data_IF_976571900624
#
_entry.id   IF_976571900624
#
_cell.length_a   1.000
_cell.length_b   1.000
_cell.length_c   1.000
_cell.angle_alpha   90.00
_cell.angle_beta   90.00
_cell.angle_gamma   90.00
#
_symmetry.space_group_name_H-M   'P 1'
#
loop_
_entity.id
_entity.type
_entity.pdbx_description
1 polymer ?
#
# COMPACT_ATOMS: atom_id res chain seq x y z
N UNK A 1 -5.74 1.20 8.89
CA UNK A 1 -7.01 1.71 9.51
C UNK A 1 -8.03 2.43 9.47
N UNK A 2 -7.69 2.93 8.02
CA UNK A 2 -8.71 3.87 7.93
C UNK A 2 -9.47 3.45 7.34
N UNK A 3 -9.39 2.17 6.44
CA UNK A 3 -10.56 1.55 5.77
C UNK A 3 -11.01 0.61 6.52
N UNK A 4 -10.69 0.08 7.46
CA UNK A 4 -10.81 -0.66 8.88
C UNK A 4 -12.17 -0.17 9.38
N UNK A 5 -11.74 0.96 9.77
CA UNK A 5 -13.04 1.79 10.47
C UNK A 5 -13.73 2.65 9.29
N UNK A 6 -13.69 3.43 8.86
CA UNK A 6 -14.20 3.76 7.54
C UNK A 6 -15.49 3.25 6.92
N UNK A 7 -15.17 2.14 6.49
CA UNK A 7 -15.14 1.24 5.19
C UNK A 7 -14.54 1.04 3.73
N UNK A 8 -14.82 0.42 3.24
CA UNK A 8 -14.34 0.29 1.77
C UNK A 8 -14.42 1.25 0.85
N UNK A 9 -15.44 2.19 0.78
CA UNK A 9 -15.34 3.07 0.13
C UNK A 9 -14.49 4.00 0.10
N UNK A 10 -14.22 4.58 1.73
CA UNK A 10 -13.36 5.50 2.49
C UNK A 10 -11.89 5.14 2.14
N UNK A 11 -11.65 4.17 2.26
CA UNK A 11 -11.09 3.17 2.21
C UNK A 11 -9.78 3.29 0.95
N UNK A 12 -10.21 3.41 -0.29
CA UNK A 12 -10.60 3.85 -1.52
C UNK A 12 -9.88 5.13 -1.55
N UNK A 13 -10.71 6.28 -0.89
CA UNK A 13 -10.80 7.67 -0.69
C UNK A 13 -9.13 8.00 -0.10
N UNK A 14 -8.97 7.47 0.57
CA UNK A 14 -7.92 7.59 1.90
C UNK A 14 -6.75 7.10 0.86
N UNK A 15 -7.16 5.76 0.53
CA UNK A 15 -5.58 4.89 -0.52
C UNK A 15 -5.51 6.60 -1.70
N UNK A 16 -6.24 6.76 -2.37
CA UNK A 16 -6.21 7.75 -3.19
C UNK A 16 -5.47 9.41 -3.28
N UNK A 17 -5.60 9.80 -1.86
CA UNK A 17 -5.19 10.93 -0.87
C UNK A 17 -3.87 10.53 -1.06
N UNK A 18 -3.40 9.19 -0.58
CA UNK A 18 -1.81 8.54 -0.80
C UNK A 18 -1.46 8.24 -1.54
N UNK A 19 -1.96 8.38 -2.49
CA UNK A 19 -1.11 8.30 -3.73
C UNK A 19 -0.99 9.70 -4.06
N UNK A 20 -1.94 10.89 -4.06
CA UNK A 20 -1.47 11.90 -4.59
C UNK A 20 -0.39 12.72 -3.68
N UNK A 21 -0.20 11.99 -2.25
CA UNK A 21 0.64 12.91 -1.51
C UNK A 21 1.86 11.93 -1.79
N UNK A 22 1.86 10.70 -2.21
CA UNK A 22 3.17 10.00 -2.46
C UNK A 22 3.52 10.86 -4.12
N UNK A 23 2.73 11.31 -5.01
CA UNK A 23 3.15 11.96 -6.11
C UNK A 23 3.72 13.36 -6.34
N UNK A 24 2.98 13.63 -5.20
CA UNK A 24 3.48 15.47 -4.60
C UNK A 24 4.90 15.41 -4.19
N UNK A 25 5.32 14.24 -2.92
CA UNK A 25 6.18 14.03 -2.68
C UNK A 25 7.99 13.43 -3.42
N UNK A 26 7.32 13.01 -4.57
CA UNK A 26 8.25 12.42 -5.64
C UNK A 26 8.18 12.98 -6.74
N UNK A 27 7.92 14.13 -6.82
CA UNK A 27 8.02 15.54 -7.60
C UNK A 27 8.94 16.26 -6.77
N UNK A 28 8.45 16.68 -5.64
CA UNK A 28 9.39 17.72 -4.92
C UNK A 28 10.69 17.13 -4.46
N UNK A 29 10.95 16.03 -3.73
CA UNK A 29 11.84 15.23 -3.42
C UNK A 29 12.42 13.89 -4.47
N UNK A 30 12.38 14.73 -5.37
CA UNK A 30 13.26 12.97 -6.43
C UNK A 30 14.26 12.57 -5.71
N UNK A 31 14.39 10.75 -5.66
CA UNK A 31 14.94 9.98 -5.04
C UNK A 31 15.48 9.30 -6.44
N UNK A 32 16.38 8.43 -6.83
CA UNK A 32 16.63 7.57 -8.01
C UNK A 32 15.70 6.17 -8.89
N UNK A 33 14.32 6.30 -7.52
CA UNK A 33 13.67 5.67 -8.54
C UNK A 33 12.15 6.49 -8.39
N UNK A 34 12.10 7.82 -8.72
CA UNK A 34 10.97 8.46 -8.41
C UNK A 34 9.97 8.41 -9.57
N UNK A 35 10.80 8.29 -11.02
CA UNK A 35 10.37 8.11 -12.13
C UNK A 35 9.25 6.79 -11.89
N UNK A 36 9.00 6.20 -11.49
CA UNK A 36 8.05 4.87 -11.04
C UNK A 36 7.28 5.82 -10.74
N UNK A 37 6.89 6.67 -9.96
CA UNK A 37 5.94 7.39 -9.12
C UNK A 37 5.61 8.57 -9.20
N UNK A 38 6.23 9.41 -10.31
CA UNK A 38 5.83 10.35 -10.50
C UNK A 38 6.35 10.90 -12.23
N UNK A 39 5.07 10.98 -13.13
CA UNK A 39 5.16 10.91 -14.47
C UNK A 39 6.14 12.48 -14.98
N UNK A 40 6.28 12.99 -13.89
CA UNK A 40 6.72 14.58 -14.03
C UNK A 40 8.17 14.41 -13.93
N UNK A 41 8.99 13.42 -13.69
CA UNK A 41 10.29 13.45 -13.21
C UNK A 41 11.02 12.40 -14.11
N UNK A 42 12.40 12.35 -15.07
CA UNK A 42 12.85 12.01 -15.81
C UNK A 42 14.35 12.06 -15.56
N UNK A 43 14.74 10.75 -15.18
CA UNK A 43 16.44 10.63 -15.03
C UNK A 43 17.07 10.28 -15.92
N UNK A 44 17.69 11.19 -16.51
CA UNK A 44 18.59 11.19 -17.63
C UNK A 44 17.25 11.37 -19.30
N UNK A 45 17.58 10.35 -19.94
CA UNK A 45 17.12 10.01 -21.13
C UNK A 45 15.58 8.80 -21.03
N UNK A 46 15.42 8.75 -19.69
CA UNK A 46 14.29 7.73 -19.06
C UNK A 46 13.10 8.66 -18.36
N UNK A 47 12.39 8.70 -19.40
CA UNK A 47 11.61 9.65 -19.19
C UNK A 47 10.20 8.66 -18.28
N UNK A 48 9.34 9.42 -17.09
CA UNK A 48 8.46 9.01 -16.47
C UNK A 48 6.95 8.69 -17.39
N UNK A 49 6.59 7.74 -17.44
CA UNK A 49 5.37 7.59 -18.32
C UNK A 49 3.77 8.12 -17.27
N UNK A 50 2.71 7.75 -18.19
CA UNK A 50 1.13 7.67 -17.97
C UNK A 50 0.87 6.37 -16.84
N UNK A 51 2.05 5.63 -16.67
CA UNK A 51 1.77 4.10 -16.03
C UNK A 51 2.58 4.79 -14.53
N UNK A 52 2.89 5.50 -14.81
CA UNK A 52 3.50 5.77 -13.17
C UNK A 52 2.62 6.48 -12.27
N UNK A 53 1.63 6.98 -12.71
CA UNK A 53 0.68 7.29 -11.75
C UNK A 53 -0.47 5.90 -11.39
N UNK A 54 -0.39 5.30 -12.45
CA UNK A 54 -1.22 4.07 -12.16
C UNK A 54 -0.83 2.75 -11.33
N UNK A 55 1.13 3.13 -10.96
CA UNK A 55 1.54 2.58 -10.13
C UNK A 55 1.13 3.19 -8.46
N UNK A 56 1.45 4.41 -8.56
CA UNK A 56 1.74 5.25 -7.50
C UNK A 56 -0.63 5.29 -6.91
N UNK A 57 -1.15 5.45 -7.66
CA UNK A 57 -2.96 5.46 -7.06
C UNK A 57 -3.17 3.78 -7.14
N UNK A 58 -2.74 3.07 -8.27
CA UNK A 58 -3.88 1.89 -8.36
C UNK A 58 -3.53 0.55 -7.01
N UNK A 59 -2.22 0.27 -6.55
CA UNK A 59 -2.35 -0.34 -5.40
C UNK A 59 -2.88 0.19 -4.08
N UNK A 60 -2.76 1.13 -4.39
CA UNK A 60 -3.11 2.34 -2.54
C UNK A 60 -4.57 2.20 -2.63
N UNK A 61 -5.23 2.66 -3.45
CA UNK A 61 -6.79 2.73 -3.88
C UNK A 61 -7.47 1.17 -3.87
N UNK A 62 -6.77 0.24 -4.37
CA UNK A 62 -7.01 -1.48 -4.41
C UNK A 62 -7.01 -1.62 -2.77
N UNK A 63 -6.05 -1.58 -2.23
CA UNK A 63 -5.63 -2.22 -1.34
C UNK A 63 -6.63 -1.72 0.32
N UNK A 64 -7.04 -0.17 -0.03
CA UNK A 64 -7.69 0.69 1.04
C UNK A 64 -9.17 -0.04 0.99
N UNK A 65 -9.85 -0.01 -0.86
CA UNK A 65 -11.12 -0.97 -0.72
C UNK A 65 -10.73 -2.08 -0.35
N UNK A 66 -10.13 -2.83 -0.47
CA UNK A 66 -10.33 -4.56 -0.47
C UNK A 66 -9.76 -4.95 1.27
N UNK A 67 -8.82 -4.34 2.11
CA UNK A 67 -9.01 -4.41 3.43
C UNK A 67 -10.15 -3.61 3.90
N UNK A 68 -10.99 -2.92 3.32
CA UNK A 68 -12.32 -2.40 4.24
C UNK A 68 -13.45 -2.92 3.96
N UNK A 69 -13.36 -3.45 2.67
CA UNK A 69 -14.06 -4.89 2.39
C UNK A 69 -14.02 -6.53 3.04
N UNK A 70 -12.87 -6.80 3.37
CA UNK A 70 -12.48 -8.05 4.23
C UNK A 70 -12.84 -8.01 5.40
N UNK A 71 -12.91 -6.60 6.29
CA UNK A 71 -12.92 -6.29 7.62
C UNK A 71 -14.79 -6.41 7.65
N UNK A 72 -15.39 -5.67 6.43
CA UNK A 72 -16.72 -5.53 7.08
C UNK A 72 -17.50 -7.08 6.94
N UNK A 73 -16.66 -7.89 5.70
CA UNK A 73 -17.49 -9.35 5.57
C UNK A 73 -17.00 -10.21 6.94
N UNK A 74 -15.59 -10.32 7.62
CA UNK A 74 -15.66 -11.10 8.49
C UNK A 74 -16.13 -10.83 9.98
N UNK A 75 -16.43 -9.05 9.73
CA UNK A 75 -17.14 -8.63 10.89
C UNK A 75 -18.60 -8.86 10.72
N UNK A 76 -19.77 -9.22 10.04
CA UNK A 76 -20.81 -10.02 9.72
C UNK A 76 -20.77 -11.54 10.23
N UNK A 77 -19.53 -11.73 10.14
CA UNK A 77 -19.00 -13.38 10.34
C UNK A 77 -18.92 -13.72 11.92
N UNK A 78 -18.85 -12.66 12.34
CA UNK A 78 -18.30 -12.64 14.12
C UNK A 78 -17.20 -13.04 14.79
N UNK A 79 -16.70 -13.35 13.57
CA UNK A 79 -14.86 -13.81 14.11
C UNK A 79 -14.22 -13.05 14.95
N UNK A 80 -13.36 -13.27 16.02
CA UNK A 80 -12.21 -12.81 16.56
C UNK A 80 -11.72 -11.80 16.10
N UNK A 81 -12.25 -10.26 16.32
CA UNK A 81 -11.68 -9.19 15.58
C UNK A 81 -9.87 -9.00 15.37
N UNK A 82 -9.30 -9.12 16.54
CA UNK A 82 -7.81 -9.08 16.42
C UNK A 82 -7.63 -9.85 15.47
N UNK A 83 -7.51 -10.76 15.36
CA UNK A 83 -7.17 -12.00 14.56
C UNK A 83 -7.54 -11.96 13.21
N UNK A 84 -8.24 -11.16 12.88
CA UNK A 84 -8.98 -10.43 11.71
C UNK A 84 -8.15 -9.36 11.28
N UNK A 85 -7.67 -8.59 12.19
CA UNK A 85 -7.12 -7.76 11.80
C UNK A 85 -6.01 -7.55 11.40
N UNK A 86 -5.46 -8.78 12.55
CA UNK A 86 -4.16 -9.40 12.12
C UNK A 86 -3.72 -9.75 10.57
N UNK A 87 -4.56 -10.76 10.01
CA UNK A 87 -4.31 -11.55 9.04
C UNK A 87 -4.67 -10.80 7.70
N UNK A 88 -6.21 -9.39 8.19
CA UNK A 88 -5.88 -8.37 6.97
C UNK A 88 -4.95 -7.71 6.87
N UNK A 89 -3.96 -6.95 7.71
CA UNK A 89 -2.92 -6.16 7.67
C UNK A 89 -1.45 -7.40 7.25
N UNK A 90 -1.06 -8.36 7.91
CA UNK A 90 -0.17 -9.25 6.82
C UNK A 90 -0.42 -9.03 5.52
N UNK A 91 -2.06 -9.97 5.33
CA UNK A 91 -2.31 -9.60 3.26
C UNK A 91 -1.79 -8.58 2.56
N UNK A 92 -2.41 -7.53 3.34
CA UNK A 92 -2.15 -6.36 2.43
C UNK A 92 -0.86 -6.12 2.63
N UNK A 93 0.14 -5.80 3.62
CA UNK A 93 1.39 -5.69 3.40
C UNK A 93 1.85 -6.13 2.43
N UNK A 94 1.86 -7.41 2.46
CA UNK A 94 2.17 -8.74 1.20
C UNK A 94 1.93 -7.87 0.02
N UNK A 95 0.65 -7.79 -0.49
CA UNK A 95 -0.05 -7.71 -1.63
C UNK A 95 0.55 -6.04 -1.84
N UNK A 96 0.62 -5.45 -0.96
CA UNK A 96 1.15 -3.88 -1.28
C UNK A 96 2.88 -4.15 -2.26
N UNK A 97 3.59 -5.13 -2.09
CA UNK A 97 4.84 -4.69 -2.31
C UNK A 97 4.75 -6.10 -3.30
N UNK A 98 3.98 -6.95 -3.39
CA UNK A 98 3.61 -7.36 -4.59
C UNK A 98 3.08 -6.92 -6.18
N UNK A 99 2.27 -6.33 -5.50
CA UNK A 99 1.58 -4.91 -6.58
C UNK A 99 2.66 -4.20 -7.27
N UNK A 100 3.30 -2.99 -5.91
CA UNK A 100 4.08 -2.02 -6.45
C UNK A 100 4.97 -2.77 -7.08
N UNK A 101 5.75 -4.05 -6.93
CA UNK A 101 7.19 -4.16 -7.22
C UNK A 101 6.44 -4.82 -8.94
N UNK A 102 5.24 -5.57 -8.69
CA UNK A 102 4.93 -6.37 -10.03
C UNK A 102 4.55 -5.46 -11.23
N UNK A 103 3.76 -4.58 -10.73
CA UNK A 103 3.69 -3.17 -11.64
C UNK A 103 4.74 -2.62 -12.28
N UNK A 104 5.90 -2.21 -11.40
CA UNK A 104 7.57 -1.99 -12.07
C UNK A 104 7.69 -2.98 -12.98
N UNK A 105 8.34 -4.05 -12.98
CA UNK A 105 8.41 -5.32 -13.28
C UNK A 105 8.01 -5.05 -14.92
N UNK A 106 6.41 -5.06 -14.82
CA UNK A 106 5.74 -4.85 -16.30
C UNK A 106 5.56 -4.02 -16.69
N UNK A 107 5.61 -2.76 -16.21
CA UNK A 107 5.98 -1.51 -17.07
C UNK A 107 7.28 -0.56 -16.54
N UNK A 108 8.09 -0.91 -15.80
CA UNK A 108 9.36 -0.23 -15.91
C UNK A 108 10.83 -1.06 -15.76
N UNK A 109 10.45 -2.50 -16.23
CA UNK A 109 11.02 -3.29 -15.77
C UNK A 109 13.04 -3.14 -16.16
N UNK A 110 13.08 -3.16 -17.11
CA UNK A 110 14.42 -2.52 -18.09
C UNK A 110 14.92 -1.08 -17.68
N UNK A 111 14.47 -0.28 -17.40
CA UNK A 111 14.48 0.99 -17.06
C UNK A 111 15.07 0.98 -15.15
N UNK A 112 14.29 0.11 -14.36
CA UNK A 112 14.60 0.32 -13.54
C UNK A 112 16.27 -0.88 -13.18
N UNK A 113 16.11 -2.05 -13.91
CA UNK A 113 17.57 -2.74 -13.62
C UNK A 113 18.52 -1.88 -14.50
N UNK A 114 18.31 -1.12 -15.48
CA UNK A 114 19.21 -0.24 -15.51
C UNK A 114 19.69 0.66 -14.82
N UNK A 115 19.03 1.62 -14.05
CA UNK A 115 19.58 2.67 -12.69
C UNK A 115 19.47 1.43 -11.73
N UNK A 116 19.38 0.71 -11.26
CA UNK A 116 19.61 -0.56 -9.76
C UNK A 116 20.75 -1.00 -10.25
N UNK A 117 20.92 -1.63 -11.37
CA UNK A 117 22.25 -2.96 -11.81
C UNK A 117 21.60 -4.29 -11.74
N UNK A 118 20.31 -4.59 -10.67
CA UNK A 118 19.92 -5.53 -10.53
C UNK A 118 18.46 -5.77 -11.41
N UNK A 119 18.42 -6.80 -11.68
CA UNK A 119 16.77 -7.64 -12.30
C UNK A 119 16.19 -7.14 -11.05
N UNK A 120 14.83 -6.79 -11.60
CA UNK A 120 13.77 -6.26 -10.45
C UNK A 120 13.27 -7.59 -9.96
N UNK A 121 13.03 -8.51 -10.69
CA UNK A 121 12.26 -10.19 -9.99
C UNK A 121 13.86 -10.62 -8.61
N UNK A 122 14.90 -9.96 -9.02
CA UNK A 122 16.16 -9.84 -7.67
C UNK A 122 16.04 -9.26 -6.39
N UNK A 123 15.45 -7.92 -6.61
CA UNK A 123 14.85 -6.82 -6.17
C UNK A 123 13.61 -7.28 -5.21
N UNK A 124 12.71 -7.98 -5.99
CA UNK A 124 11.29 -8.49 -5.28
C UNK A 124 11.98 -9.32 -4.68
N UNK A 125 12.59 -10.35 -4.94
CA UNK A 125 12.85 -11.57 -4.18
C UNK A 125 13.73 -11.06 -2.53
N UNK A 126 14.81 -10.61 -2.88
CA UNK A 126 15.01 -9.57 -1.91
C UNK A 126 14.60 -8.69 -1.00
N UNK A 127 13.55 -8.12 -1.11
CA UNK A 127 12.85 -7.25 -0.41
C UNK A 127 11.40 -7.41 0.31
N UNK A 128 11.43 -8.84 -0.55
CA UNK A 128 10.12 -9.60 0.35
C UNK A 128 11.18 -10.51 1.53
N UNK A 129 12.16 -11.05 1.28
CA UNK A 129 12.66 -12.10 2.27
C UNK A 129 13.67 -11.51 3.41
N UNK A 130 14.46 -9.69 3.12
CA UNK A 130 14.39 -8.99 4.12
C UNK A 130 13.55 -8.58 5.15
N UNK A 131 13.02 -7.36 4.62
CA UNK A 131 12.10 -6.15 4.88
C UNK A 131 10.85 -6.88 5.05
N UNK A 132 10.06 -7.26 4.17
CA UNK A 132 8.51 -7.93 3.93
C UNK A 132 8.16 -9.11 5.17
N UNK A 133 8.93 -9.76 5.69
CA UNK A 133 8.79 -10.50 6.87
C UNK A 133 8.72 -9.90 7.96
N UNK A 134 9.52 -8.64 8.35
CA UNK A 134 9.49 -7.92 9.25
C UNK A 134 8.24 -6.83 9.84
N UNK A 135 8.09 -6.34 7.92
CA UNK A 135 6.91 -5.37 7.78
C UNK A 135 5.58 -5.92 8.26
N UNK A 136 5.60 -7.22 8.10
CA UNK A 136 4.01 -8.25 8.05
C UNK A 136 3.76 -8.67 9.22
N UNK A 137 5.54 -8.75 10.37
CA UNK A 137 4.94 -9.24 11.31
C UNK A 137 4.59 -7.83 12.20
N UNK A 138 5.62 -6.79 11.97
CA UNK A 138 5.23 -5.02 12.47
C UNK A 138 3.84 -4.87 12.23
N UNK A 139 2.79 -4.92 11.06
CA UNK A 139 1.91 -4.77 10.75
C UNK A 139 0.41 -5.43 11.66
N UNK A 140 1.01 -6.72 11.38
CA UNK A 140 0.04 -7.95 12.11
C UNK A 140 -0.05 -7.99 13.82
N UNK A 141 1.20 -6.97 14.41
CA UNK A 141 0.78 -6.41 15.81
C UNK A 141 0.35 -4.91 15.60
N UNK A 142 0.74 -4.15 15.51
CA UNK A 142 0.42 -2.80 15.38
C UNK A 142 -0.66 -2.52 15.39
N UNK A 143 -1.76 -2.83 13.51
CA UNK A 143 -2.56 -2.47 13.41
C UNK A 143 -3.84 -3.19 14.38
N UNK A 144 -3.96 -4.37 14.79
CA UNK A 144 -4.96 -4.67 15.87
C UNK A 144 -5.13 -4.02 17.15
N UNK A 145 -3.89 -3.91 17.44
CA UNK A 145 -3.93 -2.74 18.86
C UNK A 145 -4.24 -1.65 18.65
N UNK A 146 -3.91 -1.02 17.85
CA UNK A 146 -4.56 0.62 17.51
C UNK A 146 -5.82 0.66 17.34
N UNK A 147 -6.48 -0.61 16.71
CA UNK A 147 -7.83 -0.60 16.38
C UNK A 147 -8.58 -1.09 17.63
N UNK A 148 -7.92 -1.86 18.61
CA UNK A 148 -8.34 -1.86 20.14
C UNK A 148 -8.38 -0.67 20.79
N UNK A 149 -7.46 0.16 20.75
CA UNK A 149 -7.20 1.91 21.31
C UNK A 149 -8.44 3.06 20.40
N UNK A 150 -8.59 2.69 18.87
CA UNK A 150 -9.11 3.96 18.45
C UNK A 150 -11.23 3.31 18.59
N UNK A 151 -11.12 1.84 18.70
CA UNK A 151 -12.57 1.78 18.47
C UNK A 151 -13.78 2.20 19.65
N UNK A 152 -13.24 2.30 20.80
CA UNK A 152 -14.00 3.33 21.77
C UNK A 152 -14.46 4.93 21.64
N UNK A 153 -13.29 5.27 20.95
CA UNK A 153 -13.08 7.03 20.44
C UNK A 153 -14.06 7.14 19.41
N UNK A 154 -14.36 6.40 17.92
CA UNK A 154 -14.58 5.98 16.93
C UNK A 154 -16.15 5.57 17.37
N UNK A 155 -16.36 4.69 18.12
CA UNK A 155 -17.87 4.40 18.66
C UNK A 155 -18.66 5.73 19.41
N UNK A 156 -18.09 6.60 19.95
CA UNK A 156 -18.30 7.85 20.61
C UNK A 156 -18.55 9.23 19.70
N UNK A 157 -17.32 9.13 18.65
CA UNK A 157 -17.92 10.02 17.19
C UNK A 157 -18.70 9.42 16.22
N UNK A 158 -19.44 8.70 16.81
CA UNK A 158 -20.60 7.84 15.80
C UNK A 158 -19.96 7.39 14.05
N UNK A 159 -18.54 7.68 14.24
CA UNK A 159 -17.86 7.31 12.85
C UNK A 159 -18.31 4.96 12.94
N UNK A 160 -18.78 4.97 13.68
CA UNK A 160 -18.97 3.56 13.46
C UNK A 160 -20.66 2.39 13.05
N UNK A 161 -21.88 3.66 12.95
CA UNK A 161 -22.66 3.44 12.27
C UNK A 161 -23.02 3.21 10.56
#
# INVERSE_FOLDING_TARGET
IGSLILGPRNGAALGFLFGLTSLVNNTVNPTATSFVFSPFYSVGDIHGNFWSLLIAFGPRILLGYISGLLYTVFKKAKKNTFIVESLIAIGMTLLHTLMVMGLIWLFFGQVYASVTGLAVSTVIITVITSNGILEMIVAGIIIPTMMRVLRPVLDKLEFGK
#
